data_IF_887535664603
#
_entry.id   IF_887535664603
#
_cell.length_a   1.000
_cell.length_b   1.000
_cell.length_c   1.000
_cell.angle_alpha   90.00
_cell.angle_beta   90.00
_cell.angle_gamma   90.00
#
_symmetry.space_group_name_H-M   'P 1'
#
loop_
_entity.id
_entity.type
_entity.pdbx_description
1 polymer ?
#
# COMPACT_ATOMS: atom_id res chain seq x y z
N UNK A 1 -10.88 15.63 -0.94
CA UNK A 1 -9.71 15.47 -1.43
C UNK A 1 -10.16 14.76 -2.93
N UNK A 2 -8.95 15.85 -3.49
CA UNK A 2 -8.90 15.32 -5.12
C UNK A 2 -7.66 14.02 -5.77
N UNK A 3 -8.69 12.83 -6.15
CA UNK A 3 -8.11 11.47 -6.17
C UNK A 3 -7.64 11.15 -7.32
N UNK A 4 -8.18 11.89 -8.39
CA UNK A 4 -8.44 11.36 -9.79
C UNK A 4 -7.17 11.57 -10.66
N UNK A 5 -6.80 10.38 -11.20
CA UNK A 5 -5.61 10.37 -12.03
C UNK A 5 -4.24 10.04 -10.86
N UNK A 6 -4.77 9.83 -9.78
CA UNK A 6 -3.24 9.79 -9.03
C UNK A 6 -2.70 8.17 -8.74
N UNK A 7 -1.84 8.14 -8.63
CA UNK A 7 -0.97 6.61 -8.54
C UNK A 7 -0.80 6.71 -6.91
N UNK A 8 -1.21 5.89 -6.62
CA UNK A 8 -0.79 5.38 -4.83
C UNK A 8 0.22 4.41 -4.72
N UNK A 9 0.75 4.02 -4.02
CA UNK A 9 1.57 2.71 -2.97
C UNK A 9 0.73 2.01 -2.45
N UNK A 10 0.36 1.15 -2.62
CA UNK A 10 -0.63 0.20 -1.49
C UNK A 10 0.11 0.12 -0.79
N UNK A 11 -0.99 -0.23 0.81
CA UNK A 11 -0.23 -0.64 2.01
C UNK A 11 0.33 -1.98 2.33
N UNK A 12 1.50 -2.70 2.51
CA UNK A 12 2.42 -3.90 2.59
C UNK A 12 2.99 -3.64 3.48
N UNK A 13 2.25 -4.36 4.37
CA UNK A 13 2.65 -5.01 5.66
C UNK A 13 4.57 -5.73 5.33
N UNK A 14 4.93 -5.32 6.33
CA UNK A 14 6.20 -5.53 6.15
C UNK A 14 7.29 -5.37 5.39
N UNK A 15 6.65 -4.70 4.45
CA UNK A 15 7.67 -3.66 3.27
C UNK A 15 6.73 -2.56 2.55
N UNK A 16 6.23 -2.32 2.71
CA UNK A 16 5.97 -0.42 2.49
C UNK A 16 6.11 0.68 3.94
N UNK A 17 7.34 0.27 4.61
CA UNK A 17 7.41 0.67 5.53
C UNK A 17 8.21 2.29 4.99
N UNK A 18 9.03 3.23 5.96
CA UNK A 18 8.94 4.67 5.66
C UNK A 18 10.24 4.68 4.19
N UNK A 19 11.63 3.67 4.33
CA UNK A 19 12.64 3.88 3.81
C UNK A 19 11.81 3.50 1.91
N UNK A 20 11.32 2.05 1.83
CA UNK A 20 10.32 2.27 0.69
C UNK A 20 9.40 2.81 0.54
N UNK A 21 8.70 4.02 1.30
CA UNK A 21 7.65 5.08 1.01
C UNK A 21 8.32 6.03 0.26
N UNK A 22 9.21 6.81 0.71
CA UNK A 22 10.00 7.88 0.67
C UNK A 22 10.21 7.19 -0.74
N UNK A 23 10.84 6.21 -1.18
CA UNK A 23 12.02 6.01 -2.68
C UNK A 23 10.50 6.19 -3.58
N UNK A 24 9.68 5.34 -3.28
CA UNK A 24 7.98 5.19 -4.11
C UNK A 24 7.91 6.56 -4.55
N UNK A 25 7.50 7.81 -3.37
CA UNK A 25 7.15 9.21 -3.39
C UNK A 25 7.84 9.44 -4.36
N UNK A 26 9.40 9.74 -4.45
CA UNK A 26 11.05 10.27 -5.19
C UNK A 26 10.76 9.90 -6.81
N UNK A 27 9.88 8.45 -6.68
CA UNK A 27 9.90 7.69 -8.79
C UNK A 27 8.81 8.09 -8.85
N UNK A 28 8.25 9.11 -8.37
CA UNK A 28 6.46 9.13 -8.67
C UNK A 28 5.57 8.71 -8.31
N UNK A 29 5.34 8.09 -7.22
CA UNK A 29 3.78 8.04 -6.41
C UNK A 29 3.32 9.05 -6.22
N UNK A 30 2.21 9.26 -6.45
CA UNK A 30 1.28 10.69 -5.94
C UNK A 30 1.07 10.33 -4.59
N UNK A 31 0.60 9.07 -4.12
CA UNK A 31 0.33 9.56 -2.75
C UNK A 31 0.49 7.89 -2.29
N UNK A 32 1.25 7.86 -1.03
CA UNK A 32 1.73 6.74 -0.28
C UNK A 32 0.75 6.28 0.84
N UNK A 33 0.61 4.81 1.48
CA UNK A 33 0.15 4.48 2.56
C UNK A 33 0.66 3.75 3.31
N UNK A 34 0.83 4.29 5.06
CA UNK A 34 1.37 3.60 5.93
C UNK A 34 1.31 1.82 5.85
N UNK A 35 1.97 0.70 6.39
CA UNK A 35 1.40 -0.51 6.75
C UNK A 35 0.33 -0.26 7.49
N UNK A 36 -0.17 -1.45 8.02
CA UNK A 36 -1.41 -1.56 8.69
C UNK A 36 -1.18 -1.43 9.93
N UNK A 37 -2.06 -0.35 10.70
CA UNK A 37 -1.91 -0.21 12.13
C UNK A 37 -3.00 -0.71 12.78
N UNK A 38 -2.78 -1.36 13.86
CA UNK A 38 -3.80 -1.91 14.76
C UNK A 38 -4.09 -0.86 16.08
N UNK A 39 -5.57 -0.78 15.14
CA UNK A 39 -6.48 0.50 16.41
C UNK A 39 -6.32 0.31 18.11
N UNK A 40 -6.45 -1.01 18.25
CA UNK A 40 -6.43 -1.84 19.60
C UNK A 40 -4.84 -1.67 20.14
N UNK A 41 -4.06 -1.64 19.83
CA UNK A 41 -2.79 -1.36 19.93
C UNK A 41 -2.06 -0.17 20.09
N UNK A 42 -2.73 0.75 19.13
CA UNK A 42 -2.67 2.31 19.02
C UNK A 42 -3.00 2.63 21.02
N UNK A 43 -4.34 2.39 20.68
CA UNK A 43 -5.27 2.67 22.51
C UNK A 43 -4.29 2.90 24.01
N UNK A 44 -3.82 1.38 23.56
CA UNK A 44 -2.60 0.52 24.92
C UNK A 44 -1.13 1.53 24.52
N UNK A 45 -1.44 1.83 23.29
CA UNK A 45 -0.22 3.27 23.27
C UNK A 45 1.48 2.32 22.98
N UNK A 46 1.25 0.85 22.11
CA UNK A 46 1.57 0.34 21.76
C UNK A 46 3.20 1.34 20.69
N UNK A 47 4.52 0.98 21.16
CA UNK A 47 5.34 1.41 20.43
C UNK A 47 5.61 1.46 18.82
N UNK A 48 5.16 -0.22 18.55
CA UNK A 48 5.68 -0.43 17.26
C UNK A 48 4.51 0.07 16.35
N UNK A 49 3.09 0.33 16.82
CA UNK A 49 1.92 0.63 16.20
C UNK A 49 1.94 2.41 16.44
N UNK A 50 2.73 3.03 17.05
CA UNK A 50 3.11 4.45 17.09
C UNK A 50 4.05 4.70 16.16
N UNK A 51 4.94 3.68 15.80
CA UNK A 51 6.59 4.28 14.57
C UNK A 51 5.87 3.50 13.04
N UNK A 52 4.82 2.87 13.08
CA UNK A 52 3.79 2.70 12.24
C UNK A 52 3.19 3.95 11.68
N UNK A 53 2.59 3.94 12.38
CA UNK A 53 1.69 5.72 11.99
C UNK A 53 2.18 6.72 11.95
N UNK A 54 3.56 6.73 12.55
CA UNK A 54 4.73 8.26 12.32
C UNK A 54 4.91 8.24 11.07
N UNK A 55 4.17 9.64 9.87
CA UNK A 55 4.23 10.09 9.07
C UNK A 55 5.84 11.31 8.81
N UNK A 56 6.73 10.87 8.08
CA UNK A 56 7.69 12.49 7.63
C UNK A 56 7.39 12.98 6.79
N UNK A 57 8.01 13.82 6.66
CA UNK A 57 7.89 15.12 5.81
C UNK A 57 7.74 14.70 4.19
N UNK A 58 9.22 13.95 4.03
CA UNK A 58 9.86 13.62 2.91
C UNK A 58 8.52 12.29 2.03
N UNK A 59 7.74 11.90 2.89
CA UNK A 59 6.96 10.70 2.07
C UNK A 59 5.65 11.17 2.05
N UNK A 60 4.95 12.31 2.45
CA UNK A 60 3.94 12.67 2.10
C UNK A 60 3.74 13.71 0.76
N UNK A 61 2.29 13.64 -0.51
CA UNK A 61 1.20 13.46 1.15
C UNK A 61 1.04 12.10 1.19
N UNK A 62 0.67 11.05 2.50
CA UNK A 62 1.06 9.67 3.27
C UNK A 62 -0.73 9.73 3.51
N UNK A 63 -1.02 8.47 3.30
CA UNK A 63 -2.29 7.77 4.65
C UNK A 63 -1.71 7.11 5.44
N UNK A 64 -2.75 6.90 6.44
CA UNK A 64 -2.38 5.66 7.44
C UNK A 64 -3.72 4.91 7.27
N UNK A 65 -3.33 3.89 7.66
CA UNK A 65 -3.98 2.63 7.39
C UNK A 65 -4.45 1.93 8.90
N UNK A 66 -5.64 1.90 9.26
CA UNK A 66 -6.13 1.06 10.28
C UNK A 66 -6.50 -0.12 9.95
N UNK A 67 -6.60 -1.03 10.93
CA UNK A 67 -7.03 -2.45 11.14
C UNK A 67 -7.24 -2.31 12.92
N UNK A 68 -9.15 -3.06 12.45
CA UNK A 68 -9.96 -3.43 13.86
C UNK A 68 -11.40 -3.80 13.51
N UNK A 69 -11.93 -4.42 14.64
CA UNK A 69 -13.33 -4.75 14.53
C UNK A 69 -14.10 -3.56 15.37
N UNK A 70 -14.22 -3.09 15.60
CA UNK A 70 -14.86 -2.32 17.10
C UNK A 70 -14.90 -0.68 16.83
N UNK A 71 -16.31 -0.39 16.52
CA UNK A 71 -16.58 0.95 16.18
C UNK A 71 -16.04 2.18 17.00
N UNK A 72 -16.08 2.01 18.25
CA UNK A 72 -15.66 2.58 19.39
C UNK A 72 -14.02 3.00 19.18
N UNK A 73 -12.95 1.37 19.02
CA UNK A 73 -11.87 1.40 19.24
C UNK A 73 -10.92 1.90 17.89
N UNK A 74 -11.79 1.64 16.50
CA UNK A 74 -11.84 2.02 15.50
C UNK A 74 -11.55 4.13 15.63
N UNK A 75 -12.58 4.86 15.95
CA UNK A 75 -12.85 6.11 16.08
C UNK A 75 -11.89 6.61 16.99
N UNK A 76 -11.65 6.11 18.23
CA UNK A 76 -9.77 6.67 19.28
C UNK A 76 -8.86 6.68 18.06
N UNK A 77 -8.46 5.31 17.98
CA UNK A 77 -7.64 5.07 17.05
C UNK A 77 -7.28 6.31 15.94
N UNK A 78 -8.31 6.81 15.33
CA UNK A 78 -8.47 7.37 14.27
C UNK A 78 -8.30 9.13 14.90
N UNK A 79 -8.49 9.47 16.11
CA UNK A 79 -8.12 10.58 17.07
C UNK A 79 -6.97 10.72 16.91
N UNK A 80 -6.35 9.49 17.60
CA UNK A 80 -4.55 9.37 17.81
C UNK A 80 -4.18 9.31 16.80
N UNK A 81 -4.21 8.76 15.92
CA UNK A 81 -3.64 9.00 14.52
C UNK A 81 -3.41 10.38 14.11
N UNK A 82 -4.85 10.95 13.66
CA UNK A 82 -5.08 12.19 13.61
C UNK A 82 -3.63 13.49 13.90
N UNK A 83 -3.04 13.22 14.66
CA UNK A 83 -1.48 13.80 15.31
C UNK A 83 -0.76 13.65 14.66
N UNK A 84 -0.51 12.77 13.37
CA UNK A 84 0.53 12.40 12.74
C UNK A 84 0.26 13.00 10.91
N UNK A 85 -1.12 13.99 11.35
CA UNK A 85 -1.57 14.70 10.22
C UNK A 85 -1.75 13.59 8.79
N UNK A 86 -1.96 13.26 8.93
CA UNK A 86 -2.26 12.19 7.45
C UNK A 86 -3.09 12.68 6.26
N UNK A 87 -3.34 12.40 5.17
CA UNK A 87 -3.76 12.74 3.72
C UNK A 87 -5.21 12.60 3.80
N UNK A 88 -5.10 11.41 4.36
CA UNK A 88 -6.35 10.60 4.23
C UNK A 88 -5.92 9.11 5.70
N UNK A 89 -7.26 8.58 6.81
CA UNK A 89 -7.51 7.46 7.41
C UNK A 89 -8.05 6.59 6.18
N UNK A 90 -7.47 5.76 6.28
CA UNK A 90 -7.68 4.14 5.43
C UNK A 90 -7.95 3.06 6.66
N UNK A 91 -8.92 2.32 5.98
CA UNK A 91 -10.12 1.35 6.93
C UNK A 91 -9.17 -0.21 6.21
N UNK A 92 -8.49 -0.57 6.32
CA UNK A 92 -8.46 -2.64 5.98
C UNK A 92 -9.82 -3.15 6.62
N UNK A 93 -10.09 -3.47 4.89
CA UNK A 93 -10.98 -4.97 5.32
C UNK A 93 -11.03 -5.44 3.68
N UNK A 94 -9.67 -5.89 3.85
CA UNK A 94 -9.16 -6.76 2.52
C UNK A 94 -7.97 -7.56 3.14
N UNK A 95 -7.71 -7.21 4.06
CA UNK A 95 -6.37 -8.53 4.89
C UNK A 95 -7.07 -9.63 5.23
N UNK A 96 -6.20 -10.80 4.18
CA UNK A 96 -7.02 -12.25 4.81
C UNK A 96 -5.84 -13.01 5.35
N UNK A 97 -5.24 -12.13 6.13
CA UNK A 97 -3.87 -13.13 7.32
C UNK A 97 -4.85 -14.28 8.37
N UNK A 98 -4.92 -14.94 8.37
CA UNK A 98 -5.29 -15.63 9.54
C UNK A 98 -5.60 -15.21 11.10
N UNK A 99 -4.89 -14.65 11.19
CA UNK A 99 -4.64 -14.08 12.87
C UNK A 99 -5.71 -12.84 12.45
N UNK A 100 -5.70 -11.52 11.76
CA UNK A 100 -6.93 -10.55 11.46
C UNK A 100 -7.81 -11.42 11.02
N UNK A 101 -8.23 -11.93 10.39
CA UNK A 101 -9.74 -12.93 9.90
C UNK A 101 -10.29 -13.48 11.07
N UNK A 102 -9.38 -14.35 11.90
CA UNK A 102 -10.18 -14.91 13.23
C UNK A 102 -10.30 -13.56 14.06
N UNK A 103 -10.13 -12.09 14.02
CA UNK A 103 -10.86 -11.62 15.19
C UNK A 103 -11.49 -10.90 14.46
N UNK A 104 -12.17 -11.19 13.74
CA UNK A 104 -12.95 -9.89 12.87
C UNK A 104 -12.55 -8.96 11.90
N UNK A 105 -11.42 -8.74 11.56
CA UNK A 105 -10.59 -7.63 11.09
C UNK A 105 -10.54 -7.86 9.56
N UNK A 106 -10.13 -7.15 8.78
CA UNK A 106 -9.57 -6.97 7.80
C UNK A 106 -10.65 -7.21 6.94
N UNK A 107 -10.71 -8.56 5.90
CA UNK A 107 -11.40 -9.30 5.21
C UNK A 107 -12.64 -10.29 5.93
N UNK A 108 -12.58 -10.24 7.26
CA UNK A 108 -13.59 -10.55 7.90
C UNK A 108 -14.86 -9.50 7.86
N UNK A 109 -14.60 -8.05 7.96
CA UNK A 109 -15.53 -7.15 7.66
C UNK A 109 -16.34 -7.70 6.69
N UNK A 110 -16.02 -7.90 5.43
CA UNK A 110 -17.05 -7.90 4.09
C UNK A 110 -18.34 -8.82 4.39
N UNK A 111 -17.61 -9.82 5.71
CA UNK A 111 -19.29 -10.61 5.86
C UNK A 111 -19.84 -10.08 6.62
N UNK A 112 -20.09 -8.71 7.15
CA UNK A 112 -20.40 -8.32 8.19
C UNK A 112 -21.02 -6.78 7.97
N UNK A 113 -21.57 -6.62 6.68
CA UNK A 113 -21.51 -5.29 6.06
C UNK A 113 -22.22 -4.12 6.87
N UNK A 114 -23.31 -4.32 7.49
CA UNK A 114 -23.68 -3.29 8.81
C UNK A 114 -22.71 -3.00 9.67
N UNK A 115 -21.66 -4.13 10.33
CA UNK A 115 -20.68 -3.63 11.01
C UNK A 115 -19.69 -2.87 10.26
N UNK A 116 -19.57 -2.97 9.00
CA UNK A 116 -18.25 -2.76 8.46
C UNK A 116 -18.50 -1.11 8.11
N UNK A 117 -20.11 -0.87 8.07
CA UNK A 117 -20.66 0.64 7.65
C UNK A 117 -20.33 1.42 9.50
N UNK A 118 -20.78 0.43 10.20
CA UNK A 118 -21.14 1.35 11.52
C UNK A 118 -19.18 1.45 11.99
N UNK A 119 -18.32 1.24 11.60
CA UNK A 119 -16.76 1.45 11.48
C UNK A 119 -16.55 2.37 10.76
N UNK A 120 -17.00 2.65 9.56
CA UNK A 120 -16.53 3.65 9.16
C UNK A 120 -17.36 5.13 9.84
N UNK A 121 -19.03 5.03 9.82
CA UNK A 121 -19.49 6.06 10.35
C UNK A 121 -18.48 6.78 11.77
N UNK A 122 -18.01 5.67 12.69
CA UNK A 122 -17.33 6.38 14.12
C UNK A 122 -16.49 6.68 13.41
N UNK A 123 -15.69 5.92 12.91
CA UNK A 123 -14.21 6.80 12.07
C UNK A 123 -14.38 8.25 11.68
N UNK A 124 -15.30 8.16 10.57
CA UNK A 124 -15.79 9.84 10.07
C UNK A 124 -16.47 10.82 11.00
N UNK A 125 -17.06 9.98 11.73
CA UNK A 125 -17.38 11.31 13.01
C UNK A 125 -16.11 11.62 14.30
N UNK A 126 -15.03 10.83 14.11
CA UNK A 126 -14.14 10.84 15.00
C UNK A 126 -12.90 11.87 14.60
N UNK A 127 -13.38 12.58 13.15
CA UNK A 127 -12.00 13.03 12.69
C UNK A 127 -12.73 13.90 11.31
N UNK A 128 -12.14 15.27 11.23
CA UNK A 128 -12.17 15.83 9.55
C UNK A 128 -11.28 15.24 8.27
N UNK A 129 -10.47 14.42 9.08
CA UNK A 129 -9.68 13.38 8.05
C UNK A 129 -10.39 12.37 6.93
N UNK A 130 -10.32 13.21 5.63
CA UNK A 130 -10.58 11.95 4.93
C UNK A 130 -11.02 10.81 5.04
N UNK A 131 -11.75 9.74 5.30
CA UNK A 131 -11.60 8.46 5.41
C UNK A 131 -11.66 7.90 3.96
N UNK A 132 -11.08 6.55 3.76
CA UNK A 132 -11.05 5.41 2.60
C UNK A 132 -11.31 4.48 3.55
N UNK A 133 -11.59 3.40 2.84
CA UNK A 133 -11.64 2.05 2.80
C UNK A 133 -11.28 1.01 1.89
N UNK A 134 -10.23 0.03 2.17
CA UNK A 134 -9.96 -0.57 1.54
C UNK A 134 -10.08 -1.78 1.41
N UNK A 135 -10.82 -2.41 0.18
CA UNK A 135 -11.65 -3.61 0.33
C UNK A 135 -11.41 -4.91 -0.78
N UNK A 136 -11.65 -6.23 -0.88
CA UNK A 136 -11.54 -6.93 -1.90
C UNK A 136 -13.24 -7.14 -2.83
N UNK A 137 -13.27 -7.70 -3.66
CA UNK A 137 -14.43 -8.01 -4.65
C UNK A 137 -15.10 -9.04 -3.27
N UNK A 138 -14.86 -9.82 -2.29
CA UNK A 138 -15.52 -10.30 -1.85
C UNK A 138 -14.33 -11.36 -0.30
N UNK A 139 -14.87 -12.28 0.14
CA UNK A 139 -13.88 -12.91 1.10
C UNK A 139 -13.65 -14.19 0.35
N UNK A 140 -14.28 -14.54 -0.49
CA UNK A 140 -13.86 -15.80 -1.82
C UNK A 140 -14.68 -15.50 -2.38
N UNK A 141 -14.73 -16.11 -4.32
CA UNK A 141 -15.38 -16.25 -5.24
C UNK A 141 -16.83 -16.80 -5.40
N UNK A 142 -17.26 -17.02 -4.22
CA UNK A 142 -18.85 -17.60 -3.73
C UNK A 142 -19.48 -16.28 -3.15
N UNK A 143 -18.35 -15.73 -2.05
CA UNK A 143 -19.47 -14.44 -1.35
C UNK A 143 -18.90 -13.09 -1.97
N UNK A 144 -19.27 -12.91 -3.55
CA UNK A 144 -18.89 -11.24 -3.46
C UNK A 144 -19.89 -10.39 -3.61
N UNK A 145 -19.51 -9.86 -2.60
CA UNK A 145 -20.74 -8.70 -2.14
C UNK A 145 -19.87 -7.36 -1.99
N UNK A 146 -19.14 -7.16 -3.31
CA UNK A 146 -18.34 -5.57 -3.36
C UNK A 146 -19.23 -4.47 -3.00
N UNK A 147 -20.00 -4.15 -4.47
CA UNK A 147 -21.06 -2.97 -4.48
C UNK A 147 -21.75 -2.95 -3.56
N UNK A 148 -22.50 -4.15 -2.70
CA UNK A 148 -23.43 -3.99 -1.39
C UNK A 148 -22.23 -2.86 -0.55
N UNK A 149 -21.01 -3.79 -0.15
CA UNK A 149 -20.37 -3.28 1.05
C UNK A 149 -20.04 -2.18 0.47
N UNK A 150 -19.61 -1.67 -0.44
CA UNK A 150 -19.45 0.23 -1.13
C UNK A 150 -20.07 0.59 -0.94
N UNK A 151 -21.46 0.78 -1.64
CA UNK A 151 -22.87 1.68 -1.06
C UNK A 151 -22.95 1.35 0.54
N UNK A 152 -22.47 0.95 1.28
CA UNK A 152 -23.04 0.66 2.65
C UNK A 152 -22.10 2.19 3.35
N UNK A 153 -20.90 1.94 2.75
CA UNK A 153 -19.30 2.82 3.53
C UNK A 153 -19.60 3.55 2.98
N UNK A 154 -20.02 4.31 1.81
CA UNK A 154 -20.29 5.57 1.13
C UNK A 154 -21.56 6.23 1.97
N UNK A 155 -22.47 5.23 2.08
CA UNK A 155 -23.55 6.34 2.91
C UNK A 155 -22.94 6.20 4.51
N UNK A 156 -21.83 5.52 4.63
CA UNK A 156 -21.97 5.68 6.60
C UNK A 156 -20.41 6.97 6.51
N UNK A 157 -20.17 7.27 5.20
CA UNK A 157 -19.20 8.65 5.07
C UNK A 157 -18.16 8.42 4.43
N UNK A 158 -17.76 7.38 3.87
CA UNK A 158 -16.17 6.98 3.04
C UNK A 158 -16.03 7.95 2.18
N UNK A 159 -14.99 8.79 2.16
CA UNK A 159 -14.31 9.52 0.76
C UNK A 159 -14.51 8.79 -0.43
N UNK A 160 -13.17 7.66 -0.03
CA UNK A 160 -13.46 6.76 -1.24
C UNK A 160 -12.87 5.64 -1.19
N UNK A 161 -12.89 5.04 -1.90
CA UNK A 161 -12.74 3.55 -1.83
C UNK A 161 -11.23 3.08 -2.46
N UNK A 162 -10.72 1.84 -2.32
CA UNK A 162 -9.70 1.26 -2.90
C UNK A 162 -10.45 0.12 -2.82
N UNK A 163 -9.94 -1.16 -4.30
CA UNK A 163 -10.83 -1.98 -4.82
C UNK A 163 -9.47 -3.23 -4.84
N UNK A 164 -9.08 -3.93 -4.01
CA UNK A 164 -8.69 -4.82 -5.01
C UNK A 164 -9.26 -6.22 -5.96
N UNK A 165 -9.18 -6.04 -6.82
CA UNK A 165 -9.60 -7.75 -7.65
C UNK A 165 -8.84 -8.62 -7.66
N UNK A 166 -8.75 -9.70 -7.62
CA UNK A 166 -8.22 -10.82 -6.79
C UNK A 166 -8.00 -11.68 -7.67
N UNK A 167 -8.69 -11.69 -9.06
CA UNK A 167 -8.10 -12.60 -10.28
C UNK A 167 -8.06 -11.83 -11.63
N UNK A 168 -6.94 -11.88 -12.78
CA UNK A 168 -7.12 -11.51 -13.85
C UNK A 168 -8.32 -11.26 -14.58
N UNK A 169 -9.16 -12.19 -15.23
CA UNK A 169 -10.27 -12.09 -16.03
C UNK A 169 -11.78 -11.78 -14.81
N UNK A 170 -11.37 -12.13 -13.73
CA UNK A 170 -12.54 -10.90 -13.30
C UNK A 170 -12.30 -9.89 -12.55
N UNK A 171 -11.33 -9.55 -12.19
CA UNK A 171 -10.46 -8.75 -11.63
C UNK A 171 -11.68 -7.24 -12.36
N UNK A 172 -11.20 -6.60 -13.28
CA UNK A 172 -11.92 -5.67 -13.68
C UNK A 172 -13.49 -5.54 -13.92
N UNK A 173 -14.25 -6.73 -13.90
CA UNK A 173 -15.23 -6.67 -14.28
C UNK A 173 -15.97 -6.42 -12.67
N UNK A 174 -15.63 -7.08 -11.52
CA UNK A 174 -15.98 -6.62 -10.31
C UNK A 174 -15.17 -5.06 -9.73
N UNK A 175 -13.99 -4.66 -10.10
CA UNK A 175 -13.73 -3.22 -10.19
C UNK A 175 -15.30 -1.98 -10.88
N UNK A 176 -15.43 -2.53 -11.85
CA UNK A 176 -16.43 -1.93 -12.56
C UNK A 176 -17.83 -1.71 -12.14
N UNK A 177 -18.04 -3.01 -11.24
CA UNK A 177 -19.80 -3.02 -10.59
C UNK A 177 -19.26 -2.12 -9.19
N UNK A 178 -18.15 -2.07 -8.42
CA UNK A 178 -18.18 -1.39 -7.51
C UNK A 178 -18.19 0.47 -8.17
N UNK A 179 -17.33 0.56 -9.39
CA UNK A 179 -17.65 1.79 -10.12
C UNK A 179 -19.07 2.65 -10.31
N UNK A 180 -19.78 1.50 -10.48
CA UNK A 180 -21.23 1.65 -11.06
C UNK A 180 -21.97 2.14 -9.91
N UNK A 181 -21.66 1.49 -8.19
CA UNK A 181 -22.67 1.36 -7.79
C UNK A 181 -22.50 2.47 -6.57
N UNK A 182 -21.57 3.90 -6.33
CA UNK A 182 -20.83 4.51 -5.90
C UNK A 182 -20.72 5.80 -6.60
N UNK A 183 -21.09 7.11 -5.67
CA UNK A 183 -20.25 7.87 -6.23
C UNK A 183 -19.02 9.06 -6.04
N UNK A 184 -18.63 8.17 -4.87
CA UNK A 184 -17.39 8.55 -4.40
C UNK A 184 -16.31 7.80 -5.27
N UNK A 185 -14.96 8.35 -5.33
CA UNK A 185 -14.05 7.84 -5.87
C UNK A 185 -13.43 6.67 -5.56
N UNK A 186 -13.27 5.52 -7.00
CA UNK A 186 -12.86 4.50 -6.45
C UNK A 186 -11.35 4.41 -7.43
N UNK A 187 -10.29 3.62 -6.44
CA UNK A 187 -8.82 3.46 -6.80
C UNK A 187 -9.05 1.74 -7.05
N UNK A 188 -8.98 1.91 -8.42
CA UNK A 188 -8.56 0.04 -9.15
C UNK A 188 -7.06 -0.28 -8.32
N UNK A 189 -6.59 -1.26 -7.56
CA UNK A 189 -6.17 -2.23 -7.48
C UNK A 189 -6.02 -3.54 -7.93
N UNK A 190 -4.49 -4.10 -8.44
CA UNK A 190 -4.33 -5.76 -8.91
C UNK A 190 -3.70 -5.44 -10.22
N UNK A 191 -2.60 -6.01 -9.91
CA UNK A 191 -2.17 -6.59 -11.33
C UNK A 191 -0.86 -5.25 -12.23
N UNK A 192 -1.56 -4.29 -11.36
CA UNK A 192 -0.65 -2.73 -11.89
C UNK A 192 0.79 -3.29 -11.70
N UNK A 193 1.39 -3.62 -13.05
CA UNK A 193 3.23 -3.34 -13.14
C UNK A 193 3.68 -2.46 -14.18
N UNK A 194 2.62 -2.01 -14.42
CA UNK A 194 3.90 -1.34 -16.30
C UNK A 194 2.39 -0.13 -16.38
N UNK A 195 3.00 0.59 -17.43
CA UNK A 195 1.54 1.79 -17.95
C UNK A 195 0.80 1.00 -18.74
N UNK A 196 0.98 0.08 -19.47
CA UNK A 196 0.03 -0.68 -20.04
C UNK A 196 -1.56 -1.11 -19.26
N UNK A 197 -1.22 -1.97 -18.30
CA UNK A 197 -1.77 -2.77 -17.18
C UNK A 197 -2.40 -1.51 -16.22
N UNK A 198 -2.14 -0.52 -16.18
CA UNK A 198 -2.85 1.01 -15.64
C UNK A 198 -3.73 1.11 -16.44
N UNK A 199 -3.55 1.36 -17.45
CA UNK A 199 -4.26 1.83 -19.10
C UNK A 199 -5.63 1.46 -19.28
N UNK A 200 -5.02 0.27 -18.59
CA UNK A 200 -6.90 -1.59 -18.68
C UNK A 200 -7.17 -1.26 -17.81
N UNK A 201 -6.27 -1.03 -16.52
CA UNK A 201 -7.26 -0.30 -15.47
C UNK A 201 -8.27 0.67 -15.75
N UNK A 202 -7.60 1.80 -15.83
CA UNK A 202 -8.81 2.71 -16.59
C UNK A 202 -10.00 2.63 -17.44
N UNK A 203 -9.58 1.85 -18.19
CA UNK A 203 -10.17 1.71 -19.57
C UNK A 203 -11.48 0.45 -18.84
N UNK A 204 -11.15 -0.44 -18.66
CA UNK A 204 -12.18 -1.47 -18.29
C UNK A 204 -13.03 -0.83 -16.90
N UNK A 205 -12.31 -0.55 -16.28
CA UNK A 205 -13.21 -0.58 -15.11
C UNK A 205 -14.25 1.39 -14.56
N UNK A 206 -13.22 2.10 -15.31
CA UNK A 206 -13.64 3.52 -15.15
C UNK A 206 -13.42 4.39 -13.62
N UNK A 207 -12.15 3.46 -13.06
CA UNK A 207 -11.84 4.09 -11.56
C UNK A 207 -11.11 5.54 -11.88
N UNK A 208 -11.21 6.23 -10.91
CA UNK A 208 -10.57 7.26 -10.72
C UNK A 208 -8.90 7.37 -10.38
N UNK A 209 -8.25 6.39 -10.18
CA UNK A 209 -7.43 6.05 -10.07
C UNK A 209 -6.87 5.16 -9.89
N UNK A 210 -5.19 4.86 -9.24
CA UNK A 210 -4.65 3.00 -9.08
C UNK A 210 -3.93 3.03 -8.21
N UNK A 211 -4.08 1.92 -7.86
CA UNK A 211 -3.00 1.97 -6.58
C UNK A 211 -2.18 0.62 -6.92
N UNK A 212 -0.29 0.56 -6.61
CA UNK A 212 0.50 -0.20 -7.12
C UNK A 212 0.77 -0.74 -5.51
N UNK A 213 0.78 -1.71 -5.79
CA UNK A 213 1.31 -2.96 -4.70
C UNK A 213 2.45 -3.83 -4.89
N UNK A 214 2.62 -5.27 -5.23
CA UNK A 214 3.76 -5.76 -5.63
C UNK A 214 4.53 -5.41 -6.69
N UNK A 215 3.50 -4.58 -7.95
CA UNK A 215 4.53 -4.04 -8.70
C UNK A 215 5.45 -3.08 -8.61
N UNK A 216 5.64 -3.05 -7.40
CA UNK A 216 6.28 -1.83 -6.67
C UNK A 216 7.91 -2.37 -6.56
N UNK A 217 7.78 -4.38 -6.06
CA UNK A 217 8.51 -4.29 -5.06
C UNK A 217 9.97 -4.58 -6.52
N UNK A 218 11.01 -4.27 -5.81
CA UNK A 218 12.08 -4.24 -6.29
C UNK A 218 12.32 -3.43 -7.89
N UNK A 219 10.90 -2.83 -8.23
CA UNK A 219 10.49 -1.87 -9.37
C UNK A 219 9.88 -1.08 -8.77
N UNK A 220 10.81 0.14 -8.33
CA UNK A 220 9.55 1.19 -7.75
C UNK A 220 9.46 2.52 -8.77
N UNK A 221 10.45 1.96 -9.72
CA UNK A 221 10.23 3.03 -11.28
C UNK A 221 8.78 2.77 -11.66
N UNK A 222 8.23 1.77 -11.78
CA UNK A 222 6.44 2.01 -12.19
C UNK A 222 6.01 2.90 -11.85
N UNK A 223 6.36 3.39 -10.75
CA UNK A 223 5.84 5.29 -10.64
C UNK A 223 5.97 5.88 -11.49
N UNK A 224 7.18 6.07 -12.28
CA UNK A 224 7.79 7.41 -12.97
C UNK A 224 7.07 6.74 -14.24
N UNK A 225 7.04 5.17 -14.27
CA UNK A 225 6.82 4.88 -15.79
C UNK A 225 5.36 5.46 -16.02
N UNK A 226 4.26 5.38 -14.90
CA UNK A 226 2.54 5.53 -15.01
C UNK A 226 2.58 6.70 -14.83
N UNK A 227 3.47 7.85 -14.05
CA UNK A 227 3.88 9.08 -14.88
C UNK A 227 4.29 9.68 -15.72
N UNK A 228 4.78 9.27 -16.47
CA UNK A 228 5.02 9.54 -18.03
C UNK A 228 3.87 8.98 -19.08
N UNK A 229 3.39 7.73 -18.29
CA UNK A 229 2.11 7.40 -19.26
C UNK A 229 1.42 8.87 -19.16
N UNK A 230 0.76 9.04 -18.15
CA UNK A 230 -0.41 9.88 -17.43
C UNK A 230 -0.10 11.34 -18.23
N UNK A 231 1.29 11.81 -18.51
CA UNK A 231 1.54 13.00 -18.62
C UNK A 231 2.22 12.89 -20.34
N UNK A 232 1.97 11.93 -21.48
CA UNK A 232 2.06 11.97 -22.42
C UNK A 232 3.90 11.52 -22.71
N UNK A 233 4.53 11.49 -22.05
CA UNK A 233 5.97 11.54 -22.21
C UNK A 233 6.48 9.96 -22.25
N UNK A 234 7.56 10.07 -23.07
CA UNK A 234 8.21 8.31 -22.92
C UNK A 234 9.01 8.57 -21.65
N UNK A 235 8.87 7.08 -21.14
CA UNK A 235 9.54 6.19 -20.11
C UNK A 235 11.01 5.91 -20.47
N UNK A 236 11.61 6.48 -19.32
CA UNK A 236 13.25 5.96 -19.46
C UNK A 236 13.69 5.08 -18.74
N UNK A 237 13.75 3.64 -18.84
CA UNK A 237 14.03 2.59 -17.87
C UNK A 237 15.29 3.13 -16.90
N UNK A 238 15.59 2.66 -15.91
CA UNK A 238 16.47 2.94 -14.57
C UNK A 238 17.83 2.03 -15.40
N UNK A 239 18.80 3.40 -15.41
CA UNK A 239 19.90 2.35 -15.49
C UNK A 239 20.73 1.66 -14.13
N UNK A 240 21.65 0.83 -14.75
CA UNK A 240 22.38 0.24 -13.09
C UNK A 240 22.38 1.11 -12.46
N UNK A 241 23.45 1.93 -12.90
CA UNK A 241 23.99 2.96 -11.61
C UNK A 241 22.44 3.16 -11.16
N UNK A 242 21.36 3.89 -11.64
CA UNK A 242 20.35 4.28 -10.82
C UNK A 242 20.10 3.51 -9.87
N UNK A 243 19.96 1.96 -10.78
CA UNK A 243 19.29 1.33 -9.69
C UNK A 243 19.94 0.77 -8.57
N UNK A 244 21.52 0.85 -8.77
CA UNK A 244 22.49 0.78 -7.79
C UNK A 244 22.46 1.86 -6.41
N UNK A 245 22.27 3.06 -6.82
CA UNK A 245 22.54 4.29 -6.63
C UNK A 245 20.74 3.86 -5.20
N UNK A 246 19.25 3.92 -5.62
CA UNK A 246 18.36 3.76 -5.09
C UNK A 246 18.46 2.14 -4.30
N UNK A 247 18.78 1.26 -4.52
CA UNK A 247 19.08 0.30 -3.94
C UNK A 247 20.24 0.51 -2.80
N UNK A 248 21.09 1.33 -2.85
CA UNK A 248 21.78 1.59 -1.81
C UNK A 248 20.97 2.55 -0.93
N UNK A 249 20.73 3.91 -1.37
CA UNK A 249 19.28 4.70 -0.71
C UNK A 249 19.05 4.10 0.55
N UNK A 250 17.47 2.99 -0.40
CA UNK A 250 16.77 2.15 0.29
C UNK A 250 17.49 1.30 1.62
N UNK A 251 18.71 0.95 1.59
CA UNK A 251 19.40 0.32 2.74
C UNK A 251 19.94 0.84 3.79
N UNK A 252 20.11 2.12 3.49
CA UNK A 252 20.73 3.57 3.94
C UNK A 252 19.35 3.82 5.43
N UNK A 253 18.74 4.15 4.47
CA UNK A 253 17.50 4.76 5.47
C UNK A 253 16.70 3.60 5.99
N UNK A 254 16.33 2.03 5.37
CA UNK A 254 16.07 1.33 6.95
C UNK A 254 17.08 1.34 7.90
N UNK A 255 18.51 1.04 7.87
CA UNK A 255 19.08 0.88 8.77
C UNK A 255 19.15 2.26 9.69
N UNK A 256 19.04 3.15 8.95
CA UNK A 256 18.99 4.55 9.93
C UNK A 256 17.67 4.17 10.68
N UNK A 257 16.81 3.81 10.15
CA UNK A 257 15.60 4.36 11.12
C UNK A 257 15.32 2.82 11.56
N UNK A 258 15.71 1.80 11.90
CA UNK A 258 15.47 0.57 12.12
C UNK A 258 16.70 -0.16 12.99
N UNK A 259 18.08 1.11 12.60
CA UNK A 259 19.41 0.01 13.14
C UNK A 259 19.59 -1.40 12.59
N UNK A 260 20.71 -2.10 13.06
CA UNK A 260 21.02 -2.66 12.63
C UNK A 260 20.48 -4.52 12.05
N UNK A 261 19.58 -3.98 12.58
CA UNK A 261 18.27 -5.04 12.92
C UNK A 261 17.32 -5.44 11.26
N UNK A 262 17.67 -4.18 10.80
CA UNK A 262 17.27 -3.90 9.13
C UNK A 262 17.68 -4.78 7.98
N UNK A 263 19.04 -5.32 8.97
CA UNK A 263 19.96 -5.75 7.76
C UNK A 263 18.95 -7.21 7.42
N UNK A 264 18.92 -8.35 8.23
CA UNK A 264 17.89 -9.11 7.80
C UNK A 264 16.57 -9.54 6.66
N UNK A 265 15.69 -8.08 7.81
CA UNK A 265 14.57 -7.68 6.62
C UNK A 265 15.03 -7.09 5.44
N UNK A 266 15.99 -6.32 5.34
CA UNK A 266 16.19 -6.06 3.89
C UNK A 266 16.65 -7.01 2.37
N UNK A 267 17.07 -8.61 3.05
CA UNK A 267 17.50 -9.35 2.51
C UNK A 267 15.86 -9.79 1.36
N UNK A 268 15.03 -9.65 1.52
CA UNK A 268 14.16 -9.66 0.56
C UNK A 268 13.82 -8.50 -0.52
N UNK A 269 13.98 -7.04 -0.40
CA UNK A 269 13.95 -6.20 -0.98
C UNK A 269 15.02 -6.51 -1.96
N UNK A 270 16.43 -6.68 -1.31
CA UNK A 270 17.49 -6.72 -1.97
C UNK A 270 17.26 -8.11 -3.20
N UNK A 271 16.75 -9.35 -2.79
CA UNK A 271 16.14 -10.10 -3.63
C UNK A 271 15.38 -9.81 -4.86
N UNK A 272 14.31 -8.72 -4.79
CA UNK A 272 12.87 -8.52 -5.44
C UNK A 272 13.91 -7.73 -6.97
N UNK A 273 15.20 -6.89 -6.11
CA UNK A 273 15.79 -5.39 -6.62
C UNK A 273 16.86 -6.08 -7.84
N UNK A 274 16.91 -7.59 -7.41
CA UNK A 274 18.13 -8.46 -8.11
C UNK A 274 17.26 -9.57 -9.29
N UNK A 275 16.14 -9.45 -9.04
CA UNK A 275 15.00 -10.56 -9.87
C UNK A 275 15.92 -10.21 -11.50
N UNK A 276 16.10 -11.40 -11.83
CA UNK A 276 16.76 -11.45 -13.40
C UNK A 276 17.74 -11.14 -14.11
N UNK A 277 18.59 -10.22 -12.68
CA UNK A 277 19.94 -10.20 -13.40
C UNK A 277 21.03 -11.41 -12.82
N UNK A 278 22.12 -11.12 -14.35
CA UNK A 278 23.43 -12.43 -14.02
C UNK A 278 24.05 -12.32 -12.67
N UNK A 279 23.88 -13.26 -12.00
CA UNK A 279 24.54 -13.25 -10.89
C UNK A 279 23.86 -13.11 -9.56
N UNK A 280 22.56 -13.00 -9.72
CA UNK A 280 21.58 -12.76 -8.89
C UNK A 280 21.46 -13.82 -8.06
N UNK A 281 21.50 -14.99 -8.33
CA UNK A 281 21.44 -16.35 -6.93
C UNK A 281 22.75 -16.13 -6.90
N UNK A 282 23.92 -15.71 -6.96
CA UNK A 282 25.45 -16.16 -6.05
C UNK A 282 25.23 -14.72 -5.28
N UNK A 283 24.89 -13.67 -5.82
CA UNK A 283 24.39 -12.54 -4.62
C UNK A 283 23.22 -13.02 -3.56
N UNK A 284 22.18 -13.56 -4.17
CA UNK A 284 21.25 -14.12 -2.81
C UNK A 284 21.76 -14.67 -1.80
N UNK A 285 22.61 -15.84 -2.25
CA UNK A 285 23.48 -16.63 -1.08
C UNK A 285 24.34 -16.23 -0.18
N UNK A 286 25.10 -14.46 -1.09
CA UNK A 286 26.20 -14.14 0.05
C UNK A 286 25.32 -13.33 0.71
N UNK A 287 24.41 -12.52 0.07
CA UNK A 287 23.55 -11.82 1.30
C UNK A 287 23.18 -12.39 2.54
N UNK A 288 22.83 -14.04 2.60
CA UNK A 288 22.22 -14.12 3.99
C UNK A 288 23.23 -14.76 4.37
N UNK A 289 24.79 -14.35 4.95
CA UNK A 289 26.05 -14.88 5.37
C UNK A 289 25.79 -13.16 5.88
N UNK A 290 26.21 -12.21 5.50
CA UNK A 290 26.80 -10.80 5.50
C UNK A 290 25.90 -10.45 6.74
N UNK A 291 26.42 -9.71 7.60
CA UNK A 291 26.19 -8.61 8.89
C UNK A 291 26.14 -7.13 9.12
N UNK A 292 26.80 -6.53 7.97
CA UNK A 292 27.36 -5.43 7.68
C UNK A 292 27.04 -4.88 6.51
N UNK A 293 26.92 -3.37 6.66
CA UNK A 293 26.16 -2.96 5.59
C UNK A 293 26.70 -2.48 4.70
N UNK A 294 28.38 -2.05 4.64
CA UNK A 294 29.57 -2.26 4.04
C UNK A 294 29.48 -3.44 3.31
N UNK A 295 29.65 -4.63 3.33
CA UNK A 295 29.56 -5.59 2.66
C UNK A 295 28.63 -6.10 1.98
N UNK A 296 27.41 -5.56 2.10
CA UNK A 296 26.32 -5.79 1.56
C UNK A 296 26.64 -4.34 -0.03
N UNK A 297 27.28 -3.70 0.19
CA UNK A 297 27.27 -2.21 -0.72
C UNK A 297 28.58 -3.19 -1.79
N UNK A 298 29.95 -3.83 -0.94
CA UNK A 298 30.67 -4.56 -1.99
C UNK A 298 30.03 -5.61 -2.76
N UNK A 299 28.86 -6.46 -2.35
CA UNK A 299 28.26 -7.13 -3.45
C UNK A 299 27.60 -6.67 -4.11
N UNK A 300 26.69 -5.48 -3.91
CA UNK A 300 25.98 -4.81 -4.60
C UNK A 300 27.24 -3.81 -6.24
N UNK A 301 28.28 -3.39 -5.27
CA UNK A 301 28.99 -2.79 -6.42
C UNK A 301 29.72 -3.84 -7.23
N UNK A 302 29.98 -5.41 -7.42
CA UNK A 302 30.60 -6.32 -7.73
C UNK A 302 29.04 -6.75 -8.94
N UNK A 303 27.73 -6.59 -8.36
CA UNK A 303 26.44 -7.07 -9.23
C UNK A 303 26.23 -6.64 -10.30
N UNK A 304 26.45 -4.83 -10.20
CA UNK A 304 25.74 -3.81 -10.81
C UNK A 304 26.70 -3.50 -11.39
N UNK A 305 28.37 -3.73 -11.60
CA UNK A 305 29.21 -3.53 -12.29
C UNK A 305 30.06 -2.58 -12.13
#
# INVERSE_FOLDING_TARGET
>A
MDIRNKIFLAPLAGTADYAFRVICRRLGADIVCSEMVSAKATLYGDRKSAELAYLRDDERPAGIQLFGSEPDVMAKAAERVAVYRPLYIDINMGCPVHKVFANGEGSALMKDIPKAAEIVRAVAGATDIPVGVKMRLGVDDASRNAPALAEAVERAGAAFLTVHGRTRAQMFAGIAEVVRAVSIPVVGNGDVTDASSAARMYELTGCAAVMVGRGALGNPWVFRELACAREGVPFTPPTNEEKKAVVREHLTRLVETKGAWALPESRKHLAWYTKGMPGAAAFRSRINTVSALGEIYALLDELFG
#
